data_IF_050414491361
#
_entry.id   IF_050414491361
#
_cell.length_a   1.000
_cell.length_b   1.000
_cell.length_c   1.000
_cell.angle_alpha   90.00
_cell.angle_beta   90.00
_cell.angle_gamma   90.00
#
_symmetry.space_group_name_H-M   'P 1'
#
loop_
_entity.id
_entity.type
_entity.pdbx_description
1 polymer ?
#
# COMPACT_ATOMS: atom_id res chain seq x y z
N UNK A 1 48.28 24.31 -13.10
CA UNK A 1 46.92 24.55 -13.20
C UNK A 1 45.95 23.56 -11.91
N UNK A 2 45.47 24.49 -10.99
CA UNK A 2 44.94 23.37 -9.90
C UNK A 2 43.46 23.86 -10.92
N UNK A 3 42.64 22.33 -10.86
CA UNK A 3 40.99 22.19 -11.52
C UNK A 3 40.44 22.22 -9.93
N UNK A 4 40.38 23.49 -9.64
CA UNK A 4 39.52 23.90 -8.49
C UNK A 4 37.64 23.98 -9.20
N UNK A 5 37.37 21.94 -8.72
CA UNK A 5 35.57 22.35 -8.97
C UNK A 5 35.44 23.07 -7.23
N UNK A 6 34.99 24.16 -7.43
CA UNK A 6 34.34 24.49 -7.08
C UNK A 6 32.65 23.68 -6.47
N UNK A 7 32.02 23.62 -5.36
CA UNK A 7 30.80 23.22 -5.10
C UNK A 7 29.89 23.52 -5.97
N UNK A 8 29.38 22.18 -7.28
CA UNK A 8 28.25 22.49 -8.03
C UNK A 8 27.00 23.28 -7.78
N UNK A 9 26.36 24.18 -8.03
CA UNK A 9 25.15 25.27 -7.75
C UNK A 9 23.83 23.76 -7.65
N UNK A 10 23.01 24.21 -6.61
CA UNK A 10 21.99 23.15 -6.58
C UNK A 10 20.92 23.15 -7.68
N UNK A 11 20.64 22.22 -8.35
CA UNK A 11 20.25 21.53 -9.35
C UNK A 11 18.45 21.43 -9.20
N UNK A 12 17.65 21.93 -9.99
CA UNK A 12 16.57 21.02 -9.97
C UNK A 12 16.12 19.79 -10.28
N UNK A 13 15.12 19.41 -9.90
CA UNK A 13 14.94 17.63 -10.22
C UNK A 13 13.76 17.51 -10.35
N UNK A 14 13.61 16.65 -11.01
CA UNK A 14 11.71 15.97 -10.75
C UNK A 14 11.96 14.15 -10.78
N UNK A 15 11.10 13.73 -10.34
CA UNK A 15 11.01 12.29 -10.12
C UNK A 15 9.15 11.75 -11.03
N UNK A 16 9.39 10.95 -11.79
CA UNK A 16 8.17 11.13 -12.85
C UNK A 16 8.11 9.05 -12.38
N UNK A 17 6.09 9.22 -12.15
CA UNK A 17 5.87 7.49 -12.53
C UNK A 17 4.94 7.77 -13.92
N UNK A 18 4.40 6.84 -14.10
CA UNK A 18 3.11 6.01 -14.51
C UNK A 18 2.35 4.83 -14.77
N UNK A 19 1.14 4.99 -14.74
CA UNK A 19 -0.05 3.65 -14.36
C UNK A 19 -0.91 3.64 -15.71
N UNK A 20 -1.18 2.79 -15.97
CA UNK A 20 -2.28 2.67 -17.29
C UNK A 20 -3.40 2.19 -16.17
N UNK A 21 -4.31 2.32 -16.53
CA UNK A 21 -5.72 2.21 -15.93
C UNK A 21 -6.74 2.22 -16.85
N UNK A 22 -8.02 1.12 -16.55
CA UNK A 22 -8.84 0.72 -17.61
C UNK A 22 -10.08 1.40 -17.63
N UNK A 23 -10.12 2.80 -17.09
CA UNK A 23 -10.99 3.41 -17.07
C UNK A 23 -10.86 4.31 -18.40
N UNK A 24 -11.74 5.23 -19.02
CA UNK A 24 -11.64 6.35 -19.70
C UNK A 24 -11.20 7.53 -19.10
N UNK A 25 -10.81 8.61 -19.21
CA UNK A 25 -10.24 9.87 -18.72
C UNK A 25 -10.66 10.51 -17.87
N UNK A 26 -11.80 10.46 -18.15
CA UNK A 26 -12.60 11.61 -17.30
C UNK A 26 -13.25 10.70 -15.96
N UNK A 27 -13.29 9.27 -16.27
CA UNK A 27 -13.22 8.68 -14.75
C UNK A 27 -12.00 8.22 -14.37
N UNK A 28 -11.06 8.40 -14.70
CA UNK A 28 -9.68 8.11 -13.92
C UNK A 28 -9.90 9.75 -13.21
N UNK A 29 -9.79 10.97 -13.75
CA UNK A 29 -9.42 12.31 -13.15
C UNK A 29 -10.62 12.07 -11.49
N UNK A 30 -11.98 11.34 -12.24
CA UNK A 30 -12.97 11.73 -11.18
C UNK A 30 -12.98 10.41 -9.79
N UNK A 31 -12.08 9.99 -10.07
CA UNK A 31 -11.67 8.11 -9.34
C UNK A 31 -10.16 9.04 -8.46
N UNK A 32 -9.37 10.08 -9.38
CA UNK A 32 -8.33 10.40 -8.60
C UNK A 32 -8.66 11.25 -7.56
N UNK A 33 -9.19 12.42 -7.36
CA UNK A 33 -10.05 13.09 -6.97
C UNK A 33 -11.27 13.06 -5.99
N UNK A 34 -11.74 12.75 -6.11
CA UNK A 34 -13.32 12.29 -5.80
C UNK A 34 -13.52 10.82 -4.84
N UNK A 35 -12.56 10.19 -4.94
CA UNK A 35 -12.25 8.97 -4.60
C UNK A 35 -10.87 8.81 -4.07
N UNK A 36 -10.18 9.67 -3.56
CA UNK A 36 -9.14 10.02 -3.01
C UNK A 36 -8.83 9.18 -1.61
N UNK A 37 -10.03 8.82 -1.03
CA UNK A 37 -9.76 8.21 0.38
C UNK A 37 -10.12 6.79 0.29
N UNK A 38 -10.69 6.35 -1.19
CA UNK A 38 -10.88 4.60 -1.25
C UNK A 38 -9.72 3.84 -1.82
N UNK A 39 -8.78 4.94 -2.70
CA UNK A 39 -7.27 4.64 -3.09
C UNK A 39 -6.22 4.59 -2.29
N UNK A 40 -6.33 5.93 -1.19
CA UNK A 40 -5.28 6.30 -0.75
C UNK A 40 -5.08 5.16 0.45
N UNK A 41 -4.21 4.29 0.82
CA UNK A 41 -3.94 3.38 1.61
C UNK A 41 -3.64 3.99 3.05
N UNK A 42 -4.40 3.65 3.67
CA UNK A 42 -4.28 3.47 5.23
C UNK A 42 -3.45 2.78 5.82
N UNK A 43 -2.60 2.92 7.27
CA UNK A 43 -1.56 2.52 7.64
C UNK A 43 -0.96 3.71 8.58
N UNK A 44 0.16 3.32 9.10
CA UNK A 44 0.76 3.60 9.99
C UNK A 44 1.67 5.17 9.76
N UNK A 45 1.94 4.90 8.67
CA UNK A 45 3.36 5.92 7.44
C UNK A 45 2.73 6.18 6.49
N UNK A 46 1.59 6.32 5.71
CA UNK A 46 0.97 7.39 4.97
C UNK A 46 0.00 8.10 5.05
N UNK A 47 0.06 8.00 6.78
CA UNK A 47 -0.56 9.78 6.96
C UNK A 47 0.09 10.56 7.75
N UNK A 48 0.04 12.28 7.73
CA UNK A 48 1.23 12.47 8.81
C UNK A 48 0.99 12.50 10.40
N UNK A 49 -0.29 12.20 10.43
CA UNK A 49 -1.10 11.94 11.49
C UNK A 49 -2.35 10.50 11.60
N UNK A 50 -1.39 9.54 11.57
CA UNK A 50 -2.60 8.67 11.10
C UNK A 50 -3.06 7.80 12.45
N UNK A 51 -2.75 8.60 13.31
CA UNK A 51 -3.97 8.01 14.67
C UNK A 51 -5.25 9.20 14.87
N UNK A 52 -5.35 9.83 13.91
CA UNK A 52 -6.11 10.88 14.07
C UNK A 52 -6.86 10.77 12.62
N UNK A 53 -6.27 10.57 11.00
CA UNK A 53 -7.21 10.22 10.16
C UNK A 53 -8.63 9.90 9.72
N UNK A 54 -9.57 11.18 9.35
CA UNK A 54 -11.04 10.63 9.22
C UNK A 54 -11.18 10.40 7.75
N UNK A 55 -10.09 11.33 6.87
CA UNK A 55 -10.14 10.89 5.35
C UNK A 55 -9.13 11.85 4.66
N UNK A 56 -9.02 11.35 3.49
CA UNK A 56 -7.93 11.73 2.55
C UNK A 56 -9.29 12.52 1.60
N UNK A 57 -8.75 13.84 1.32
CA UNK A 57 -10.09 14.71 0.73
C UNK A 57 -9.41 16.43 -0.30
N UNK A 58 -9.58 15.67 -1.84
CA UNK A 58 -9.72 16.64 -2.53
C UNK A 58 -10.43 17.85 -2.80
N UNK A 59 -10.90 19.08 -2.66
CA UNK A 59 -11.53 20.13 -2.35
C UNK A 59 -11.43 20.31 -4.06
N UNK A 60 -12.55 20.35 -5.11
CA UNK A 60 -12.42 20.61 -6.28
C UNK A 60 -11.78 22.61 -6.79
N UNK A 61 -11.75 22.70 -8.18
CA UNK A 61 -10.79 23.53 -8.98
C UNK A 61 -10.05 24.15 -8.42
N UNK A 62 -9.23 24.84 -9.43
CA UNK A 62 -8.47 25.97 -9.02
C UNK A 62 -8.77 26.41 -7.57
N UNK A 63 -7.47 26.25 -6.67
CA UNK A 63 -7.36 27.16 -5.20
C UNK A 63 -7.89 26.01 -4.51
N UNK A 64 -8.54 24.97 -4.75
CA UNK A 64 -9.29 24.12 -3.86
C UNK A 64 -7.59 23.31 -3.19
N UNK A 65 -8.01 22.81 -2.38
CA UNK A 65 -6.96 22.14 -1.80
C UNK A 65 -6.87 20.41 -1.50
N UNK A 66 -5.68 20.16 -1.21
CA UNK A 66 -5.47 18.28 -0.84
C UNK A 66 -5.43 18.30 0.77
N UNK A 67 -6.11 17.73 1.32
CA UNK A 67 -6.46 17.53 2.75
C UNK A 67 -6.61 16.02 3.28
N UNK A 68 -5.56 16.28 4.73
CA UNK A 68 -5.38 15.03 5.18
C UNK A 68 -6.46 15.45 6.26
N UNK A 69 -7.79 14.92 6.86
CA UNK A 69 -9.05 15.68 7.71
C UNK A 69 -9.06 14.76 9.20
N UNK A 70 -8.88 15.69 10.28
CA UNK A 70 -9.22 15.07 11.90
C UNK A 70 -10.43 15.60 12.11
N UNK A 71 -10.96 15.86 11.67
CA UNK A 71 -12.19 16.01 12.22
C UNK A 71 -13.26 17.01 11.36
N UNK A 72 -14.38 16.46 10.81
CA UNK A 72 -15.16 17.35 9.77
C UNK A 72 -16.01 18.27 10.67
N UNK A 73 -16.65 17.88 12.18
CA UNK A 73 -17.11 19.09 12.54
C UNK A 73 -16.99 20.28 12.61
N UNK A 74 -15.21 19.93 13.79
CA UNK A 74 -14.58 21.51 13.65
C UNK A 74 -14.02 21.80 12.36
N UNK A 75 -13.56 21.31 11.41
CA UNK A 75 -12.79 21.34 9.77
C UNK A 75 -11.54 21.57 10.32
N UNK A 76 -10.54 20.88 11.05
CA UNK A 76 -9.30 20.38 11.88
C UNK A 76 -8.88 19.24 10.61
N UNK A 77 -8.24 19.44 9.64
CA UNK A 77 -7.46 19.32 8.57
C UNK A 77 -6.39 19.36 8.28
N UNK A 78 -4.93 18.91 8.38
CA UNK A 78 -3.62 19.58 7.29
C UNK A 78 -3.90 19.67 5.97
N UNK A 79 -3.60 20.67 4.84
CA UNK A 79 -3.69 20.96 3.96
C UNK A 79 -2.25 20.31 3.74
N UNK A 80 -1.95 19.75 2.51
CA UNK A 80 -1.11 18.70 2.20
C UNK A 80 -0.48 19.82 0.99
N UNK A 81 -1.20 20.25 -0.02
CA UNK A 81 -1.29 21.43 -1.19
C UNK A 81 -2.16 21.85 -2.00
N UNK A 82 -2.05 22.68 -2.21
CA UNK A 82 -3.19 23.65 -3.09
C UNK A 82 -2.89 23.67 -4.59
N UNK A 83 -4.40 23.26 -5.17
CA UNK A 83 -4.37 23.03 -6.45
C UNK A 83 -4.48 24.17 -7.21
N UNK A 84 -3.13 24.04 -8.54
CA UNK A 84 -2.54 25.41 -9.26
C UNK A 84 -3.34 24.98 -11.24
N UNK A 85 -3.83 23.70 -11.09
CA UNK A 85 -4.34 23.55 -12.27
C UNK A 85 -5.34 22.63 -12.13
N UNK A 86 -6.98 22.86 -12.83
CA UNK A 86 -7.85 21.66 -12.86
C UNK A 86 -8.88 21.83 -13.50
N UNK A 87 -8.11 20.35 -14.69
CA UNK A 87 -9.07 20.27 -16.39
C UNK A 87 -9.53 18.37 -16.29
N UNK A 88 -10.35 18.63 -15.87
CA UNK A 88 -11.22 17.31 -15.32
C UNK A 88 -10.65 16.50 -16.94
N UNK A 89 -10.83 15.38 -16.46
CA UNK A 89 -9.95 14.11 -17.96
C UNK A 89 -8.55 14.62 -18.48
N UNK A 90 -7.67 15.13 -18.10
CA UNK A 90 -6.89 16.06 -18.50
C UNK A 90 -5.15 16.19 -17.60
N UNK A 91 -5.95 17.13 -16.66
CA UNK A 91 -4.51 17.60 -15.46
C UNK A 91 -4.76 17.89 -14.66
N UNK A 92 -4.20 17.66 -13.34
CA UNK A 92 -4.70 18.46 -12.58
C UNK A 92 -3.06 18.43 -11.85
N UNK A 93 -2.89 19.94 -11.03
CA UNK A 93 -1.73 20.09 -10.60
C UNK A 93 -1.75 20.94 -9.40
N UNK A 94 -0.65 20.83 -8.64
CA UNK A 94 -0.98 21.22 -7.55
C UNK A 94 0.86 21.85 -6.31
N UNK A 95 0.67 22.84 -5.75
CA UNK A 95 2.32 22.83 -4.81
C UNK A 95 1.58 22.36 -3.65
N UNK A 96 2.83 21.45 -3.31
CA UNK A 96 2.89 21.06 -1.45
C UNK A 96 2.62 21.98 -0.55
N UNK A 97 2.10 22.21 0.26
CA UNK A 97 2.02 23.19 1.58
C UNK A 97 2.78 22.91 3.12
N UNK A 98 4.04 21.81 2.66
CA UNK A 98 4.75 21.40 3.52
C UNK A 98 6.17 21.19 2.73
N UNK A 99 6.60 21.42 1.64
CA UNK A 99 7.71 21.45 0.78
C UNK A 99 7.79 22.37 0.00
N UNK A 100 8.73 22.12 -1.20
CA UNK A 100 9.04 22.98 -1.79
C UNK A 100 8.28 22.29 -3.21
N UNK A 101 7.64 20.77 -3.19
CA UNK A 101 7.82 20.38 -4.46
C UNK A 101 6.46 20.83 -5.33
N UNK A 102 6.42 20.63 -6.39
CA UNK A 102 4.82 20.95 -6.94
C UNK A 102 4.85 19.64 -8.08
N UNK A 103 3.67 19.40 -8.10
CA UNK A 103 3.27 17.73 -8.52
C UNK A 103 1.70 18.21 -9.66
N UNK A 104 1.78 17.45 -11.08
CA UNK A 104 1.43 17.68 -11.96
C UNK A 104 1.02 16.25 -12.68
N UNK A 105 -0.60 15.79 -12.03
CA UNK A 105 -1.22 14.58 -12.89
C UNK A 105 -1.48 14.88 -14.18
N UNK A 106 -0.97 13.90 -15.24
CA UNK A 106 -1.87 14.12 -16.64
C UNK A 106 -2.30 12.62 -16.70
N UNK A 107 -4.14 12.88 -17.47
CA UNK A 107 -4.81 12.19 -17.73
C UNK A 107 -5.13 11.85 -19.17
N UNK A 108 -3.75 10.72 -19.78
CA UNK A 108 -3.72 11.18 -21.26
C UNK A 108 -4.79 9.26 -21.59
N UNK A 109 -5.40 9.34 -23.33
CA UNK A 109 -6.09 8.57 -23.52
C UNK A 109 -4.98 7.47 -23.93
N UNK A 110 -5.21 6.02 -23.62
CA UNK A 110 -4.51 5.05 -23.87
C UNK A 110 -5.28 4.30 -24.46
N UNK A 111 -4.36 3.02 -25.53
CA UNK A 111 -4.66 1.94 -26.17
C UNK A 111 -6.85 0.98 -25.83
N UNK A 112 -6.39 1.16 -24.31
CA UNK A 112 -7.83 0.97 -23.78
C UNK A 112 -8.70 1.17 -22.51
N UNK A 113 -8.00 2.77 -22.29
CA UNK A 113 -8.20 3.18 -20.97
C UNK A 113 -7.41 4.64 -20.43
N UNK A 114 -6.60 4.59 -20.08
CA UNK A 114 -5.98 5.60 -19.65
C UNK A 114 -4.28 5.66 -19.10
N UNK A 115 -3.84 6.55 -19.84
CA UNK A 115 -2.31 7.01 -18.94
C UNK A 115 -2.22 7.73 -17.95
N UNK A 116 -2.40 7.03 -17.08
CA UNK A 116 -1.78 8.58 -15.75
C UNK A 116 -0.10 8.67 -15.51
N UNK A 117 0.05 9.69 -15.70
CA UNK A 117 1.26 10.03 -15.32
C UNK A 117 1.81 11.58 -14.51
N UNK A 118 2.44 11.01 -13.47
CA UNK A 118 2.92 11.64 -12.49
C UNK A 118 4.11 12.27 -12.14
N UNK A 119 4.16 14.31 -12.60
CA UNK A 119 5.60 14.44 -12.18
C UNK A 119 5.48 15.75 -11.16
N UNK A 120 6.69 15.53 -10.00
CA UNK A 120 7.10 16.13 -9.21
C UNK A 120 8.06 16.55 -9.48
N UNK A 121 8.30 17.91 -9.24
CA UNK A 121 9.45 18.77 -9.51
C UNK A 121 9.52 19.35 -7.59
N UNK A 122 11.10 19.11 -8.16
CA UNK A 122 11.65 20.37 -7.12
C UNK A 122 12.82 21.07 -7.42
N UNK A 123 12.45 22.58 -7.22
CA UNK A 123 13.48 23.59 -7.98
C UNK A 123 14.59 23.78 -6.67
N UNK A 124 15.54 23.86 -7.33
CA UNK A 124 16.99 24.16 -7.25
C UNK A 124 17.45 24.47 -5.68
N UNK A 125 18.07 23.99 -4.66
CA UNK A 125 18.14 24.34 -3.69
C UNK A 125 16.89 24.10 -2.65
N UNK A 126 15.50 23.72 -3.67
CA UNK A 126 13.93 23.14 -2.31
C UNK A 126 14.31 22.25 -1.78
N UNK A 127 13.35 21.50 -0.95
CA UNK A 127 13.20 20.56 0.34
C UNK A 127 12.39 19.75 -0.44
N UNK A 128 12.22 18.70 -0.40
CA UNK A 128 11.52 17.48 -0.31
C UNK A 128 11.24 16.84 1.15
N UNK A 129 10.19 16.75 1.77
CA UNK A 129 9.93 15.98 2.82
C UNK A 129 8.68 15.10 2.91
N UNK A 130 8.39 14.64 1.37
CA UNK A 130 7.46 13.54 1.47
C UNK A 130 6.86 14.16 0.10
N UNK A 131 6.86 15.53 -0.17
CA UNK A 131 6.01 16.07 -1.47
C UNK A 131 6.38 15.02 -2.72
N UNK A 132 7.13 14.58 -2.86
CA UNK A 132 7.27 13.18 -4.30
C UNK A 132 6.85 11.98 -4.07
N UNK A 133 6.16 11.79 -2.58
CA UNK A 133 5.40 10.68 -2.25
C UNK A 133 4.60 10.28 -3.37
N UNK A 134 3.47 10.66 -3.91
CA UNK A 134 2.44 10.71 -5.10
C UNK A 134 3.07 9.88 -6.28
N UNK A 135 4.39 10.43 -6.57
CA UNK A 135 4.75 9.47 -7.78
C UNK A 135 5.04 7.76 -7.63
N UNK A 136 5.32 7.74 -5.80
CA UNK A 136 5.15 6.31 -5.64
C UNK A 136 4.06 5.63 -5.22
N UNK A 137 3.31 6.50 -4.57
CA UNK A 137 1.77 6.01 -4.25
C UNK A 137 1.01 5.62 -5.85
N UNK A 138 0.49 6.91 -6.33
CA UNK A 138 -0.40 6.54 -7.68
C UNK A 138 -0.15 4.89 -8.15
N UNK A 139 1.14 4.74 -9.12
CA UNK A 139 1.40 3.35 -9.60
C UNK A 139 0.90 2.14 -8.37
N UNK A 140 1.05 2.22 -7.45
CA UNK A 140 0.88 1.28 -6.51
C UNK A 140 -0.93 0.69 -6.00
N UNK A 141 -1.19 2.19 -5.62
CA UNK A 141 -2.67 1.89 -4.96
C UNK A 141 -3.44 2.51 -6.22
N UNK A 142 -3.43 3.63 -6.58
CA UNK A 142 -4.41 4.29 -7.63
C UNK A 142 -4.84 3.42 -8.94
N UNK A 143 -3.68 2.62 -9.70
CA UNK A 143 -4.62 1.87 -10.42
C UNK A 143 -4.70 0.63 -9.73
N UNK A 144 -4.23 0.00 -8.84
CA UNK A 144 -5.26 -0.90 -8.05
C UNK A 144 -6.51 -0.92 -7.91
N UNK A 145 -6.65 0.47 -7.46
CA UNK A 145 -8.28 0.84 -6.78
C UNK A 145 -9.38 0.87 -8.50
N UNK A 146 -8.70 1.78 -9.64
CA UNK A 146 -9.20 1.06 -10.51
C UNK A 146 -9.35 0.13 -11.56
N UNK A 147 -8.84 -1.14 -11.28
CA UNK A 147 -8.94 -2.37 -11.71
C UNK A 147 -10.42 -2.82 -10.70
N UNK A 148 -10.29 -2.54 -9.63
CA UNK A 148 -11.39 -3.05 -8.85
C UNK A 148 -12.67 -2.35 -8.82
N UNK A 149 -12.44 -1.14 -9.13
CA UNK A 149 -13.54 0.12 -9.16
C UNK A 149 -15.09 -0.13 -8.77
N UNK A 150 -15.23 -0.70 -9.94
CA UNK A 150 -17.33 -0.77 -10.53
C UNK A 150 -17.83 -2.00 -9.47
N UNK A 151 -16.68 -2.79 -9.11
CA UNK A 151 -17.03 -4.10 -8.07
C UNK A 151 -16.77 -4.02 -6.63
N UNK A 152 -15.84 -2.89 -6.44
CA UNK A 152 -15.28 -2.58 -4.96
C UNK A 152 -16.84 -2.04 -4.41
N UNK A 153 -16.50 -1.95 -3.16
CA UNK A 153 -17.51 -1.38 -2.28
C UNK A 153 -16.39 0.06 -1.82
N UNK A 154 -18.10 1.55 -1.68
CA UNK A 154 -17.16 2.38 -1.74
C UNK A 154 -16.85 2.77 -0.17
N UNK A 155 -16.90 2.10 0.68
CA UNK A 155 -16.32 2.39 2.29
C UNK A 155 -14.94 2.08 2.47
N UNK A 156 -14.59 2.91 3.39
CA UNK A 156 -12.97 2.89 3.83
C UNK A 156 -12.71 1.84 4.74
N UNK A 157 -12.09 1.05 4.68
CA UNK A 157 -12.01 0.11 5.29
C UNK A 157 -11.03 0.50 6.10
N UNK A 158 -10.91 0.80 7.46
CA UNK A 158 -10.11 1.31 8.77
C UNK A 158 -9.67 -0.81 8.89
N UNK A 159 -8.14 -0.25 9.84
CA UNK A 159 -7.73 -1.62 10.48
C UNK A 159 -8.30 -1.67 11.56
N UNK A 160 -8.26 -3.22 11.87
CA UNK A 160 -7.95 -3.95 13.45
C UNK A 160 -7.46 -3.27 14.24
N UNK A 161 -8.27 -2.94 15.60
CA UNK A 161 -7.14 -2.64 16.53
C UNK A 161 -6.25 -3.25 16.84
N UNK A 162 -6.05 -4.62 16.28
CA UNK A 162 -5.31 -5.58 16.39
C UNK A 162 -4.08 -5.65 15.32
N UNK A 163 -2.76 -5.90 15.78
CA UNK A 163 -2.28 -5.94 14.33
C UNK A 163 -1.26 -7.42 14.90
N UNK A 164 -0.60 -7.96 13.91
CA UNK A 164 0.34 -9.55 14.25
C UNK A 164 1.56 -8.79 13.81
N UNK A 165 2.73 -8.81 14.23
CA UNK A 165 4.22 -9.23 13.94
C UNK A 165 4.78 -10.44 13.67
N UNK A 166 5.22 -10.69 12.48
CA UNK A 166 6.21 -12.34 12.75
C UNK A 166 7.37 -11.92 12.09
N UNK A 167 8.30 -12.58 12.51
CA UNK A 167 9.65 -11.98 11.48
C UNK A 167 10.59 -13.63 11.17
N UNK A 168 10.96 -13.25 10.14
CA UNK A 168 11.45 -13.90 8.65
C UNK A 168 13.42 -13.76 8.86
N UNK A 169 13.83 -14.75 8.93
CA UNK A 169 15.15 -14.92 8.53
C UNK A 169 15.25 -14.52 7.02
N UNK A 170 14.21 -14.86 5.93
CA UNK A 170 14.08 -14.18 4.89
C UNK A 170 12.79 -13.61 4.24
N UNK A 171 12.96 -12.05 4.56
CA UNK A 171 11.19 -12.05 4.91
C UNK A 171 10.69 -11.71 3.21
N UNK A 172 12.04 -11.17 2.59
CA UNK A 172 11.23 -10.68 1.15
C UNK A 172 10.46 -12.42 0.93
N UNK A 173 11.39 -13.62 0.63
CA UNK A 173 11.10 -14.80 0.25
C UNK A 173 9.66 -15.35 0.89
N UNK A 174 9.75 -15.30 2.39
CA UNK A 174 8.44 -15.42 3.21
C UNK A 174 7.52 -14.94 2.74
N UNK A 175 7.15 -13.60 3.00
CA UNK A 175 6.57 -12.93 1.95
C UNK A 175 5.61 -13.33 0.77
N UNK A 176 6.63 -13.45 -0.44
CA UNK A 176 6.31 -14.25 -1.99
C UNK A 176 5.89 -15.35 -1.91
N UNK A 177 6.07 -15.92 -0.90
CA UNK A 177 5.51 -17.83 -0.44
C UNK A 177 4.13 -17.57 0.12
N UNK A 178 3.93 -16.77 1.42
CA UNK A 178 2.67 -16.20 1.55
C UNK A 178 1.56 -16.04 0.58
N UNK A 179 2.10 -15.14 -0.07
CA UNK A 179 1.13 -14.99 -0.97
C UNK A 179 0.75 -15.66 -2.09
N UNK A 180 1.91 -16.04 -2.51
CA UNK A 180 1.66 -17.47 -3.28
C UNK A 180 0.80 -18.66 -3.07
N UNK A 181 0.95 -19.17 -1.76
CA UNK A 181 0.33 -20.11 -1.05
C UNK A 181 -0.79 -20.49 -0.42
N UNK A 182 -0.80 -19.04 0.81
CA UNK A 182 -2.12 -18.94 1.41
C UNK A 182 -2.79 -17.64 0.69
N UNK A 183 -2.06 -17.11 -0.29
CA UNK A 183 -3.27 -15.83 -0.91
C UNK A 183 -3.03 -15.13 -0.20
N UNK A 184 -2.20 -14.25 0.83
CA UNK A 184 -2.26 -13.25 1.69
C UNK A 184 -1.53 -11.84 0.39
N UNK A 185 -3.00 -11.23 0.69
CA UNK A 185 -2.65 -9.62 -0.45
C UNK A 185 -1.97 -8.71 0.29
N UNK A 186 -0.98 -7.97 -0.17
CA UNK A 186 -0.32 -7.01 0.34
C UNK A 186 -0.89 -5.48 -0.38
N UNK A 187 -0.88 -4.86 0.60
CA UNK A 187 -1.31 -2.84 -0.34
C UNK A 187 -0.18 -2.64 -1.05
N UNK A 188 1.19 -3.24 -0.63
CA UNK A 188 1.85 -2.54 -1.85
C UNK A 188 2.48 -3.72 -2.70
N UNK A 189 3.73 -3.64 -3.50
CA UNK A 189 4.12 -4.43 -4.43
C UNK A 189 5.03 -5.33 -3.17
N UNK A 190 5.27 -6.32 -3.45
CA UNK A 190 6.56 -7.56 -2.69
C UNK A 190 7.53 -7.22 -3.36
N UNK A 191 8.44 -6.61 -2.24
CA UNK A 191 10.16 -7.07 -2.68
C UNK A 191 10.46 -7.75 -3.59
N UNK A 192 10.96 -7.67 -4.87
CA UNK A 192 11.86 -8.64 -5.87
C UNK A 192 13.55 -8.80 -5.30
N UNK A 193 13.97 -9.90 -5.89
CA UNK A 193 15.05 -10.07 -5.21
C UNK A 193 15.43 -11.20 -3.92
N UNK A 194 16.69 -11.66 -3.96
CA UNK A 194 17.08 -12.17 -3.19
C UNK A 194 17.36 -12.03 -1.31
N UNK A 195 17.22 -12.16 -0.39
CA UNK A 195 17.47 -11.85 0.95
C UNK A 195 18.90 -11.85 1.23
N UNK A 196 19.30 -10.80 1.94
CA UNK A 196 18.93 -9.39 2.36
C UNK A 196 18.28 -8.29 1.52
N UNK A 197 17.53 -7.83 1.29
CA UNK A 197 17.16 -6.71 0.44
C UNK A 197 18.54 -5.58 1.06
N UNK A 198 18.63 -4.75 -0.18
CA UNK A 198 19.35 -3.97 0.43
C UNK A 198 18.52 -2.97 1.04
N UNK A 199 19.29 -1.82 2.18
CA UNK A 199 18.92 -0.87 2.93
C UNK A 199 18.26 -0.24 1.33
N UNK A 200 16.84 0.59 1.80
CA UNK A 200 16.59 1.96 0.97
C UNK A 200 16.54 2.69 2.06
N UNK A 201 16.86 3.68 1.62
CA UNK A 201 16.55 5.37 2.35
C UNK A 201 15.28 5.66 2.80
N UNK A 202 14.00 5.10 1.68
CA UNK A 202 12.62 5.61 1.95
C UNK A 202 11.93 3.92 2.00
N UNK A 203 12.44 3.00 2.50
CA UNK A 203 11.81 1.82 2.74
C UNK A 203 11.62 1.35 4.01
N UNK A 204 10.08 1.19 4.39
CA UNK A 204 9.79 1.04 5.92
C UNK A 204 10.77 -0.70 6.28
N UNK A 205 10.95 -0.70 7.26
CA UNK A 205 11.75 -1.89 8.37
C UNK A 205 10.77 -3.39 8.00
N UNK A 206 9.04 -3.50 7.29
CA UNK A 206 8.50 -4.07 7.22
C UNK A 206 7.87 -4.36 6.00
N UNK A 207 7.52 -5.47 5.59
CA UNK A 207 6.28 -6.08 4.49
C UNK A 207 4.89 -5.90 5.34
N UNK A 208 4.10 -5.44 4.37
CA UNK A 208 2.39 -5.70 5.13
C UNK A 208 1.60 -6.93 3.92
N UNK A 209 0.81 -7.60 5.05
CA UNK A 209 0.01 -7.96 4.14
C UNK A 209 -1.43 -7.43 5.24
N UNK A 210 -2.96 -7.07 4.09
CA UNK A 210 -4.11 -7.30 4.43
C UNK A 210 -4.92 -8.17 4.57
N UNK A 211 -5.30 -9.27 5.69
CA UNK A 211 -6.41 -10.05 6.11
C UNK A 211 -7.27 -9.64 6.18
N UNK A 212 -8.58 -9.20 5.67
CA UNK A 212 -9.58 -8.67 5.88
C UNK A 212 -9.65 -7.33 6.36
N UNK A 213 -9.79 -6.82 8.01
CA UNK A 213 -9.28 -5.71 7.89
C UNK A 213 -8.26 -5.45 9.16
N UNK A 214 -7.37 -6.53 9.15
CA UNK A 214 -6.16 -7.12 10.21
C UNK A 214 -5.10 -6.45 9.10
N UNK A 215 -4.36 -6.06 10.13
CA UNK A 215 -2.81 -5.51 9.72
C UNK A 215 -2.00 -7.06 10.64
N UNK A 216 -0.74 -7.50 8.95
CA UNK A 216 0.00 -8.70 9.22
C UNK A 216 1.36 -8.41 8.69
N UNK A 217 2.47 -7.84 9.53
CA UNK A 217 3.53 -7.04 9.66
C UNK A 217 4.92 -7.86 9.57
N UNK A 218 5.03 -8.06 8.64
CA UNK A 218 6.86 -8.81 8.19
C UNK A 218 7.89 -8.43 8.22
N UNK A 219 8.89 -8.55 9.67
CA UNK A 219 9.85 -8.25 9.79
C UNK A 219 11.01 -9.11 9.84
N UNK A 220 12.25 -8.34 9.26
CA UNK A 220 13.56 -9.12 9.19
C UNK A 220 13.63 -9.89 10.62
N UNK A 221 14.22 -11.15 10.47
CA UNK A 221 14.46 -11.83 11.82
C UNK A 221 16.44 -11.96 11.46
N UNK A 222 17.00 -11.04 13.03
CA UNK A 222 18.48 -11.71 13.28
C UNK A 222 18.21 -12.71 14.03
N UNK A 223 18.88 -13.80 13.18
CA UNK A 223 19.06 -15.03 13.71
C UNK A 223 20.86 -15.36 14.03
N UNK A 224 21.27 -15.80 15.02
CA UNK A 224 22.42 -16.62 14.96
C UNK A 224 22.48 -17.91 14.87
N UNK A 225 21.32 -18.73 14.11
CA UNK A 225 21.56 -20.08 13.66
C UNK A 225 20.34 -21.05 14.56
N UNK A 226 20.01 -20.55 15.76
CA UNK A 226 19.24 -21.57 16.23
C UNK A 226 17.77 -21.72 15.42
N UNK A 227 17.05 -22.53 15.64
CA UNK A 227 15.63 -22.71 15.81
C UNK A 227 15.07 -22.24 17.13
N UNK A 228 14.06 -21.23 16.89
CA UNK A 228 12.97 -21.05 18.12
C UNK A 228 11.60 -21.75 17.92
N UNK A 229 11.30 -22.60 18.59
CA UNK A 229 9.72 -23.16 18.46
C UNK A 229 9.34 -22.00 18.35
N UNK A 230 7.53 -22.60 17.87
CA UNK A 230 6.67 -21.17 17.60
C UNK A 230 6.41 -21.09 18.75
N UNK A 231 6.48 -19.65 19.20
CA UNK A 231 5.73 -19.72 20.46
C UNK A 231 4.07 -18.95 20.76
N UNK A 232 3.82 -18.36 19.05
CA UNK A 232 2.27 -17.74 18.51
C UNK A 232 2.19 -18.84 17.52
N UNK A 233 0.86 -18.91 17.11
CA UNK A 233 -0.20 -19.67 16.16
C UNK A 233 -1.16 -18.61 15.59
N UNK A 234 -1.07 -17.69 14.33
CA UNK A 234 -1.48 -17.02 13.82
C UNK A 234 -3.05 -17.97 13.74
N UNK A 235 -4.00 -17.62 13.94
CA UNK A 235 -5.57 -17.78 13.65
C UNK A 235 -6.58 -16.80 12.12
N UNK A 236 -6.07 -17.16 11.05
CA UNK A 236 -7.00 -16.75 9.96
C UNK A 236 -7.97 -17.26 9.46
N UNK A 237 -8.72 -16.51 9.35
CA UNK A 237 -10.39 -16.83 9.06
C UNK A 237 -10.14 -16.81 7.88
N UNK A 238 -10.99 -17.22 6.71
CA UNK A 238 -10.94 -16.93 5.45
C UNK A 238 -11.93 -17.45 4.76
N UNK A 239 -12.88 -16.55 3.63
CA UNK A 239 -13.66 -16.71 3.02
C UNK A 239 -14.66 -17.96 2.47
N UNK A 240 -14.01 -19.14 1.80
CA UNK A 240 -13.83 -20.69 1.14
C UNK A 240 -12.57 -20.91 1.89
N UNK A 241 -12.79 -21.92 3.01
CA UNK A 241 -11.89 -23.32 3.53
C UNK A 241 -11.38 -24.01 3.04
N UNK A 242 -12.45 -24.65 2.26
CA UNK A 242 -12.10 -25.92 1.04
C UNK A 242 -11.19 -25.33 -0.03
N UNK A 243 -11.63 -24.02 -0.76
CA UNK A 243 -10.78 -23.51 -1.85
C UNK A 243 -9.35 -23.08 -1.12
N UNK A 244 -9.51 -22.54 -0.20
CA UNK A 244 -8.13 -22.25 0.74
C UNK A 244 -7.41 -23.24 1.26
N UNK A 245 -7.28 -24.47 1.35
CA UNK A 245 -6.84 -25.61 1.91
C UNK A 245 -6.62 -25.95 0.78
N UNK A 246 -7.33 -26.46 -0.93
CA UNK A 246 -6.89 -27.05 -1.96
C UNK A 246 -5.58 -25.97 -2.81
N UNK A 247 -5.83 -24.95 -2.74
CA UNK A 247 -4.74 -23.92 -2.93
C UNK A 247 -3.57 -23.88 -1.99
N UNK A 248 -3.40 -24.34 -0.90
CA UNK A 248 -2.46 -24.49 -0.27
C UNK A 248 -1.69 -25.70 -0.49
N UNK A 249 -2.82 -26.84 -0.59
CA UNK A 249 -1.90 -27.80 -0.32
C UNK A 249 -1.49 -28.49 -2.08
N UNK A 250 -2.15 -27.68 -3.38
CA UNK A 250 -1.84 -27.93 -4.38
C UNK A 250 -1.07 -26.65 -4.68
N UNK A 251 0.11 -25.69 -3.54
CA UNK A 251 1.08 -25.06 -4.32
C UNK A 251 2.20 -25.65 -3.04
N UNK A 252 2.35 -26.57 -2.46
CA UNK A 252 3.41 -27.49 -1.37
C UNK A 252 3.29 -26.93 -0.02
N UNK A 253 2.22 -26.62 0.55
CA UNK A 253 2.20 -25.89 1.91
C UNK A 253 2.55 -27.19 2.98
N UNK A 254 3.29 -27.56 3.77
CA UNK A 254 2.96 -28.23 4.71
C UNK A 254 2.07 -28.24 5.68
N UNK A 255 0.96 -29.43 5.32
CA UNK A 255 -0.29 -29.49 6.04
C UNK A 255 -0.09 -30.32 7.18
N UNK A 256 0.17 -30.26 8.05
CA UNK A 256 0.50 -30.68 9.53
C UNK A 256 -0.99 -31.35 10.21
N UNK A 257 -2.16 -30.66 10.13
CA UNK A 257 -3.14 -31.05 10.59
C UNK A 257 -4.47 -30.93 8.97
N UNK A 258 -4.90 -31.73 7.99
CA UNK A 258 -5.84 -31.61 7.31
C UNK A 258 -7.18 -31.10 7.58
N UNK A 259 -7.93 -30.54 6.75
CA UNK A 259 -8.87 -30.23 6.64
C UNK A 259 -9.87 -30.94 7.15
N UNK A 260 -10.32 -30.43 8.58
CA UNK A 260 -11.44 -31.09 9.49
C UNK A 260 -12.45 -30.31 9.94
N UNK A 261 -13.31 -30.56 10.90
CA UNK A 261 -14.57 -29.82 11.60
C UNK A 261 -14.97 -30.44 12.83
N UNK A 262 -13.68 -31.13 13.53
CA UNK A 262 -14.25 -32.19 14.81
C UNK A 262 -15.13 -31.18 16.09
N UNK A 263 -15.69 -30.30 16.22
CA UNK A 263 -15.81 -29.04 16.74
C UNK A 263 -17.32 -28.37 15.90
N UNK A 264 -17.58 -28.22 15.09
CA UNK A 264 -18.64 -27.67 13.90
C UNK A 264 -17.74 -27.23 13.43
N UNK A 265 -16.56 -25.89 13.62
CA UNK A 265 -15.45 -25.07 12.86
C UNK A 265 -14.61 -25.65 12.00
N UNK A 266 -15.12 -25.85 10.61
CA UNK A 266 -14.05 -26.37 10.14
C UNK A 266 -12.68 -25.51 10.00
N UNK A 267 -11.81 -26.30 10.01
CA UNK A 267 -10.12 -25.73 9.81
C UNK A 267 -9.05 -26.64 9.41
N UNK A 268 -7.95 -26.14 8.85
CA UNK A 268 -6.99 -26.68 8.90
C UNK A 268 -5.62 -26.28 9.40
N UNK A 269 -4.45 -27.00 9.78
CA UNK A 269 -2.97 -26.25 9.96
C UNK A 269 -2.10 -26.56 9.36
N UNK A 270 -1.37 -25.27 8.98
CA UNK A 270 0.35 -25.65 8.03
C UNK A 270 1.57 -25.01 8.66
N UNK A 271 2.30 -25.40 8.05
CA UNK A 271 3.75 -24.56 8.12
C UNK A 271 4.20 -24.48 7.55
N UNK A 272 4.70 -22.79 7.25
CA UNK A 272 5.20 -21.86 5.90
C UNK A 272 7.35 -22.59 5.83
N UNK A 273 7.61 -21.91 5.12
CA UNK A 273 8.98 -22.52 4.95
C UNK A 273 10.10 -22.01 6.24
N UNK A 274 9.94 -21.56 6.64
CA UNK A 274 10.52 -20.96 8.05
C UNK A 274 9.96 -22.27 9.43
N UNK A 275 9.21 -22.90 9.28
CA UNK A 275 8.48 -23.50 10.09
C UNK A 275 7.75 -23.10 11.14
N UNK A 276 6.83 -21.72 10.66
CA UNK A 276 6.02 -21.27 11.46
C UNK A 276 4.48 -21.87 10.90
N UNK A 277 4.26 -21.96 12.46
CA UNK A 277 2.66 -23.07 12.14
C UNK A 277 1.23 -21.62 11.99
N UNK A 278 0.42 -22.20 10.94
CA UNK A 278 -0.90 -21.44 10.86
C UNK A 278 -1.69 -21.85 10.77
N UNK A 279 -2.38 -21.57 11.62
CA UNK A 279 -4.50 -22.23 11.43
C UNK A 279 -5.23 -21.29 10.68
N UNK A 280 -5.76 -22.01 9.72
CA UNK A 280 -6.69 -21.54 8.90
C UNK A 280 -8.08 -22.14 9.09
N UNK A 281 -9.35 -21.10 9.43
CA UNK A 281 -10.93 -21.30 9.44
C UNK A 281 -11.62 -20.93 8.79
N UNK A 282 -12.76 -20.96 8.78
CA UNK A 282 -13.63 -20.92 8.07
C UNK A 282 -14.26 -19.77 8.78
N UNK A 283 -14.10 -18.46 8.05
CA UNK A 283 -15.01 -16.75 8.20
C UNK A 283 -16.46 -17.18 8.21
N UNK A 284 -17.00 -16.59 9.85
CA UNK A 284 -18.27 -16.14 9.46
C UNK A 284 -18.80 -15.14 8.78
N UNK A 285 -19.87 -15.14 8.16
CA UNK A 285 -20.55 -14.26 7.20
C UNK A 285 -20.03 -12.59 7.95
N UNK A 286 -20.20 -12.30 8.83
CA UNK A 286 -20.06 -11.13 9.75
C UNK A 286 -18.73 -10.73 10.00
N UNK A 287 -17.66 -11.65 9.94
CA UNK A 287 -16.30 -11.38 10.05
C UNK A 287 -15.73 -10.46 8.31
N UNK A 288 -15.33 -9.20 8.67
CA UNK A 288 -14.79 -8.39 8.11
C UNK A 288 -13.46 -8.01 8.20
#
# INVERSE_FOLDING_TARGET
MSDSTGPSAPQARSVTSTVEVGVDPDTAFAAFTEELDLWWVRGPINHHAAGRVLAMRCEPSVGGRLLEVYDDATGDALELGRITVWEPGRRLAWTSSLDDVSTEVEFEPGGSGTVVRVVARIPAGGQDRGGTAWTRVVPKWFGRWCAKRDGAPREVRDLARLALAVSYRRPAAAARWLADVFGFESPDPLPEGTDPLPETEYGHPWIEFRLGNSSLMLFKRESDGTPDPPIHVPWVYVDDIEAHHQRASGRGADVVQPLSSPWGLPFYVADDPEGNRWTFAQARPTMR
#
